data_IF_455994040133
#
_entry.id   IF_455994040133
#
_cell.length_a   1.000
_cell.length_b   1.000
_cell.length_c   1.000
_cell.angle_alpha   90.00
_cell.angle_beta   90.00
_cell.angle_gamma   90.00
#
_symmetry.space_group_name_H-M   'P 1'
#
loop_
_entity.id
_entity.type
_entity.pdbx_description
1 polymer ?
#
# COMPACT_ATOMS: atom_id res chain seq x y z
N UNK A 1 12.05 -9.64 1.19
CA UNK A 1 11.65 -9.56 -0.45
C UNK A 1 10.43 -9.60 -1.13
N UNK A 2 9.67 -9.39 -1.92
CA UNK A 2 8.27 -9.08 -2.01
C UNK A 2 7.23 -8.41 -1.59
N UNK A 3 8.22 -6.98 -0.79
CA UNK A 3 7.24 -5.95 -0.64
C UNK A 3 6.56 -5.23 -1.20
N UNK A 4 4.95 -5.09 -1.93
CA UNK A 4 4.48 -4.59 -2.90
C UNK A 4 5.19 -2.84 -2.46
N UNK A 5 5.27 -1.91 -1.27
CA UNK A 5 5.53 -0.89 -0.69
C UNK A 5 6.77 -1.01 -1.23
N UNK A 6 7.91 -1.85 -0.76
CA UNK A 6 9.23 -1.70 -2.09
C UNK A 6 8.69 -1.53 -3.19
N UNK A 7 8.44 -2.55 -3.78
CA UNK A 7 8.59 -2.48 -5.00
C UNK A 7 8.11 -1.03 -5.97
N UNK A 8 6.59 -0.40 -5.60
CA UNK A 8 6.03 1.01 -5.97
C UNK A 8 7.29 1.95 -5.82
N UNK A 9 7.83 1.88 -4.50
CA UNK A 9 8.79 3.54 -3.89
C UNK A 9 9.62 2.83 -4.77
N UNK A 10 10.51 1.92 -5.29
CA UNK A 10 11.79 2.16 -6.00
C UNK A 10 11.75 2.40 -7.57
N UNK A 11 10.56 2.11 -7.76
CA UNK A 11 9.82 2.21 -9.32
C UNK A 11 10.17 4.32 -8.76
N UNK A 12 8.47 4.67 -8.68
CA UNK A 12 8.28 5.74 -8.36
C UNK A 12 9.55 6.64 -8.06
N UNK A 13 10.47 6.54 -7.25
CA UNK A 13 11.76 7.07 -7.00
C UNK A 13 12.72 7.20 -7.99
N UNK A 14 12.64 6.24 -8.83
CA UNK A 14 13.65 6.09 -9.82
C UNK A 14 14.87 5.28 -9.00
N UNK A 15 14.65 4.81 -7.96
CA UNK A 15 15.90 3.96 -7.58
C UNK A 15 15.94 2.70 -8.21
N UNK A 16 14.74 2.17 -8.78
CA UNK A 16 14.97 1.03 -9.86
C UNK A 16 15.70 1.38 -10.91
N UNK A 17 17.13 1.01 -11.04
CA UNK A 17 17.38 0.98 -12.59
C UNK A 17 17.22 -0.28 -13.59
N UNK A 18 17.57 0.22 -14.91
CA UNK A 18 17.88 -0.92 -15.56
C UNK A 18 19.57 -1.23 -16.05
N UNK A 19 19.95 -2.34 -15.34
CA UNK A 19 21.53 -2.73 -16.09
C UNK A 19 21.49 -3.79 -16.45
N UNK A 20 22.15 -4.22 -17.73
CA UNK A 20 21.93 -5.16 -18.96
C UNK A 20 20.66 -5.52 -19.34
N UNK A 21 20.02 -4.91 -19.15
CA UNK A 21 18.22 -5.26 -19.57
C UNK A 21 17.79 -5.71 -18.49
N UNK A 22 18.18 -5.82 -17.18
CA UNK A 22 17.17 -6.15 -16.22
C UNK A 22 17.10 -5.15 -15.23
N UNK A 23 16.24 -5.44 -14.42
CA UNK A 23 15.63 -4.33 -13.41
C UNK A 23 16.52 -4.58 -11.86
N UNK A 24 17.15 -3.78 -11.46
CA UNK A 24 17.66 -3.44 -10.29
C UNK A 24 17.37 -2.97 -9.11
N UNK A 25 17.13 -3.26 -8.52
CA UNK A 25 16.96 -2.08 -6.61
C UNK A 25 18.23 -1.87 -6.38
N UNK A 26 18.50 -0.21 -6.16
CA UNK A 26 20.04 0.16 -5.99
C UNK A 26 20.01 0.56 -4.81
N UNK A 27 18.68 0.11 -3.93
CA UNK A 27 18.61 0.51 -2.54
C UNK A 27 20.21 0.14 -2.09
N UNK A 28 21.08 1.17 -1.06
CA UNK A 28 21.73 1.04 -0.24
C UNK A 28 22.02 -0.26 0.57
N UNK A 29 22.72 -0.95 0.19
CA UNK A 29 23.33 -2.45 1.01
C UNK A 29 23.14 -1.78 2.39
N UNK A 30 23.64 -1.05 3.16
CA UNK A 30 23.24 -0.49 4.64
C UNK A 30 22.14 0.04 4.70
N UNK A 31 20.62 -0.14 4.22
CA UNK A 31 19.66 0.01 4.67
C UNK A 31 18.62 -0.97 5.24
N UNK A 32 18.21 -0.77 6.48
CA UNK A 32 17.64 -1.68 7.05
C UNK A 32 16.68 -2.35 6.05
N UNK A 33 16.42 -3.47 6.01
CA UNK A 33 14.91 -4.17 5.44
C UNK A 33 14.04 -4.51 6.46
N UNK A 34 12.86 -4.20 6.56
CA UNK A 34 11.79 -4.29 8.19
C UNK A 34 10.69 -4.80 7.48
N UNK A 35 10.14 -6.24 8.36
CA UNK A 35 8.66 -6.66 7.44
C UNK A 35 7.68 -5.76 8.12
N UNK A 36 6.53 -5.31 7.50
CA UNK A 36 5.49 -4.75 8.22
C UNK A 36 5.44 -3.09 8.48
N UNK A 37 4.79 -3.08 7.62
CA UNK A 37 4.59 -1.32 8.33
C UNK A 37 4.93 -0.79 9.51
N UNK A 38 4.15 -1.32 10.27
CA UNK A 38 4.04 -1.17 11.77
C UNK A 38 5.65 -1.08 12.56
N UNK A 39 6.30 -1.87 12.07
CA UNK A 39 7.80 -2.09 12.37
C UNK A 39 8.81 -1.01 11.90
N UNK A 40 8.42 -0.32 10.38
CA UNK A 40 8.95 0.41 9.75
C UNK A 40 8.93 1.25 10.59
N UNK A 41 7.57 1.89 10.81
CA UNK A 41 7.27 3.00 11.86
C UNK A 41 7.89 3.20 12.90
N UNK A 42 7.94 1.89 13.87
CA UNK A 42 8.70 1.67 15.57
C UNK A 42 9.76 2.06 15.01
N UNK A 43 10.80 1.48 14.53
CA UNK A 43 11.95 1.84 14.07
C UNK A 43 12.53 3.36 13.87
N UNK A 44 11.47 3.86 12.86
CA UNK A 44 11.63 5.63 12.72
C UNK A 44 11.45 6.39 13.88
N UNK A 45 10.48 6.20 14.62
CA UNK A 45 10.12 6.58 15.93
C UNK A 45 10.99 6.40 17.20
N UNK A 46 11.65 4.79 17.07
CA UNK A 46 13.26 5.22 18.11
C UNK A 46 14.62 5.29 18.28
N UNK A 47 14.46 6.00 16.35
CA UNK A 47 15.75 6.45 16.21
C UNK A 47 15.69 7.76 15.20
N UNK A 48 16.33 8.93 16.23
CA UNK A 48 16.49 10.42 15.33
C UNK A 48 16.37 10.98 14.17
N UNK A 49 17.77 10.23 13.87
CA UNK A 49 18.02 10.30 12.72
C UNK A 49 17.64 9.09 11.11
N UNK A 50 16.60 8.45 11.95
CA UNK A 50 16.16 7.63 10.74
C UNK A 50 15.09 8.06 9.64
N UNK A 51 15.29 7.52 8.59
CA UNK A 51 14.29 7.64 7.28
C UNK A 51 13.35 6.11 7.17
N UNK A 52 12.44 6.47 6.75
CA UNK A 52 11.81 5.33 6.13
C UNK A 52 10.54 6.09 5.52
N UNK A 53 9.91 5.31 4.56
CA UNK A 53 8.57 4.97 3.78
C UNK A 53 7.44 3.94 4.23
N UNK A 54 6.67 4.30 4.28
CA UNK A 54 5.00 3.80 4.71
C UNK A 54 3.71 3.88 3.83
N UNK A 55 2.77 3.36 4.46
CA UNK A 55 1.82 3.36 3.25
C UNK A 55 1.09 5.33 4.12
N UNK A 56 0.50 5.96 3.76
CA UNK A 56 -0.21 7.08 4.13
C UNK A 56 -1.72 6.63 5.28
N UNK A 57 -2.33 5.71 4.53
CA UNK A 57 -3.74 5.19 5.73
C UNK A 57 -2.88 4.92 7.07
N UNK A 58 -1.59 4.33 7.29
CA UNK A 58 -1.22 4.08 8.33
C UNK A 58 -0.31 5.01 8.93
N UNK A 59 -0.37 6.47 8.88
CA UNK A 59 0.72 7.46 9.40
C UNK A 59 -0.18 7.34 10.94
N UNK A 60 0.37 7.95 11.58
CA UNK A 60 0.10 8.63 12.99
C UNK A 60 1.61 9.27 13.45
N UNK A 61 0.86 9.99 14.59
CA UNK A 61 1.46 10.45 15.16
C UNK A 61 2.95 10.45 16.22
N UNK A 62 3.17 9.01 15.94
CA UNK A 62 4.41 8.50 16.69
C UNK A 62 5.87 9.22 15.61
N UNK A 63 5.65 9.71 13.97
CA UNK A 63 6.53 9.58 13.23
C UNK A 63 5.77 10.74 12.12
N UNK A 64 6.96 11.55 12.00
CA UNK A 64 6.70 12.72 11.07
C UNK A 64 6.68 12.40 9.23
N UNK A 65 5.60 12.57 8.54
CA UNK A 65 5.87 12.66 6.98
C UNK A 65 6.62 13.98 7.05
N UNK A 66 7.06 13.94 5.59
CA UNK A 66 8.06 15.09 4.73
C UNK A 66 7.61 15.44 3.43
N UNK A 67 7.12 16.55 3.31
CA UNK A 67 6.83 16.84 1.85
C UNK A 67 7.83 16.27 0.93
N UNK A 68 7.30 16.26 -0.16
CA UNK A 68 8.53 15.72 -1.72
C UNK A 68 8.16 16.59 -2.29
N UNK A 69 8.95 17.40 -3.81
CA UNK A 69 8.97 18.33 -4.44
C UNK A 69 7.76 19.15 -3.44
N UNK A 70 8.22 19.89 -2.30
CA UNK A 70 7.30 20.88 -1.87
C UNK A 70 5.50 20.23 -1.33
N UNK A 71 5.61 19.10 -1.65
CA UNK A 71 4.02 18.86 -1.45
C UNK A 71 3.78 18.33 -0.37
N UNK A 72 2.84 18.33 0.21
CA UNK A 72 2.59 17.45 1.85
C UNK A 72 1.80 16.03 1.11
N UNK A 73 2.34 15.12 2.39
CA UNK A 73 1.66 13.70 1.59
C UNK A 73 -0.11 14.02 2.42
N UNK A 74 -1.07 14.20 1.78
CA UNK A 74 -2.42 13.57 2.24
C UNK A 74 -3.62 12.96 1.35
N UNK A 75 -4.52 13.33 1.14
CA UNK A 75 -5.46 12.11 0.58
C UNK A 75 -5.74 12.96 -0.39
N UNK A 76 -6.01 14.45 -0.51
CA UNK A 76 -6.13 15.80 -1.83
C UNK A 76 -5.10 15.36 -2.57
N UNK A 77 -3.38 15.59 -2.24
CA UNK A 77 -2.13 15.75 -2.74
C UNK A 77 -1.81 14.53 -3.97
N UNK A 78 -2.58 13.63 -2.85
CA UNK A 78 -2.79 12.31 -4.26
C UNK A 78 -3.30 12.20 -4.82
N UNK A 79 -5.09 12.54 -4.28
CA UNK A 79 -5.65 12.31 -5.24
C UNK A 79 -5.24 13.60 -7.01
N UNK A 80 -5.48 14.54 -6.50
CA UNK A 80 -4.37 15.63 -7.36
C UNK A 80 -3.66 14.71 -8.23
N UNK A 81 -2.69 14.46 -8.23
CA UNK A 81 -1.17 13.53 -8.38
C UNK A 81 -0.28 14.72 -7.99
N UNK A 82 -0.31 16.12 -6.82
CA UNK A 82 0.78 17.15 -6.61
C UNK A 82 1.52 16.15 -5.95
N UNK A 83 1.33 15.12 -5.23
CA UNK A 83 2.14 14.43 -4.19
C UNK A 83 2.30 12.94 -5.08
N UNK A 84 3.94 13.36 -5.38
CA UNK A 84 4.64 11.91 -6.65
C UNK A 84 4.53 10.76 -5.88
N UNK A 85 4.39 9.95 -5.04
CA UNK A 85 4.50 8.87 -4.95
C UNK A 85 3.42 8.09 -4.01
N UNK A 86 2.73 7.88 -4.92
CA UNK A 86 1.41 7.19 -5.24
C UNK A 86 1.08 5.99 -6.07
N UNK A 87 0.77 4.91 -5.51
CA UNK A 87 0.37 3.80 -5.94
C UNK A 87 -1.65 2.76 -5.88
N UNK A 88 -1.80 2.36 -7.18
CA UNK A 88 -2.55 1.39 -6.42
C UNK A 88 -2.85 0.85 -5.68
N UNK A 89 -3.90 0.45 -4.40
CA UNK A 89 -4.30 -1.08 -3.71
C UNK A 89 -5.18 -1.70 -4.54
N UNK A 90 -4.28 -2.67 -4.61
CA UNK A 90 -5.17 -3.88 -5.76
C UNK A 90 -5.59 -4.98 -4.65
N UNK A 91 -6.80 -5.85 -4.96
CA UNK A 91 -6.83 -6.86 -4.95
C UNK A 91 -6.94 -7.74 -6.15
N UNK A 92 -6.59 -8.97 -5.91
CA UNK A 92 -6.94 -10.22 -7.04
C UNK A 92 -7.18 -11.28 -6.83
N UNK A 93 -7.89 -11.90 -8.02
CA UNK A 93 -8.50 -13.51 -7.54
C UNK A 93 -7.75 -14.24 -9.34
N UNK A 94 -8.33 -15.37 -8.87
CA UNK A 94 -8.01 -16.59 -9.60
C UNK A 94 -9.57 -17.37 -10.18
N UNK A 95 -10.00 -16.93 -11.70
CA UNK A 95 -11.06 -17.81 -12.26
C UNK A 95 -12.35 -17.61 -11.36
N UNK A 96 -13.51 -18.26 -11.34
CA UNK A 96 -14.63 -17.47 -11.02
C UNK A 96 -14.69 -17.88 -9.11
N UNK A 97 -14.82 -16.29 -8.38
CA UNK A 97 -14.81 -16.57 -6.87
C UNK A 97 -16.19 -17.17 -6.17
N UNK A 98 -15.98 -17.38 -5.00
CA UNK A 98 -16.97 -17.98 -4.45
C UNK A 98 -18.41 -16.72 -4.24
N UNK A 99 -19.65 -16.79 -3.86
CA UNK A 99 -20.49 -15.88 -4.29
C UNK A 99 -20.56 -15.18 -2.50
N UNK A 100 -19.86 -14.91 -1.80
CA UNK A 100 -18.98 -14.61 -0.75
C UNK A 100 -17.80 -13.34 -1.04
N UNK A 101 -17.07 -13.84 -2.17
CA UNK A 101 -16.21 -12.93 -2.53
C UNK A 101 -16.72 -12.46 -3.41
N UNK A 102 -17.26 -12.45 -4.67
CA UNK A 102 -18.48 -11.91 -5.63
C UNK A 102 -18.60 -10.54 -4.86
N UNK A 103 -19.91 -10.92 -3.70
CA UNK A 103 -20.37 -9.75 -3.03
C UNK A 103 -19.83 -8.81 -2.16
N UNK A 104 -18.52 -9.18 -1.78
CA UNK A 104 -18.09 -8.63 -0.96
C UNK A 104 -17.51 -7.57 -1.99
N UNK A 105 -16.73 -7.93 -3.20
CA UNK A 105 -16.21 -7.02 -4.22
C UNK A 105 -16.84 -6.34 -4.59
N UNK A 106 -17.89 -6.54 -4.22
CA UNK A 106 -19.26 -5.72 -4.92
C UNK A 106 -19.29 -4.71 -3.82
N UNK A 107 -19.28 -4.99 -2.86
CA UNK A 107 -19.05 -4.20 -1.74
C UNK A 107 -18.51 -2.81 -1.67
N UNK A 108 -17.33 -3.33 -1.75
CA UNK A 108 -15.44 -2.63 -1.84
C UNK A 108 -15.80 -1.90 -2.80
N UNK A 109 -16.41 -2.28 -3.68
CA UNK A 109 -16.21 -1.17 -4.79
C UNK A 109 -17.68 -0.52 -5.13
N UNK A 110 -18.58 -0.06 -4.02
CA UNK A 110 -19.98 0.13 -3.84
C UNK A 110 -19.56 1.67 -3.58
N UNK A 111 -20.23 2.73 -3.27
CA UNK A 111 -20.58 4.12 -2.87
C UNK A 111 -20.06 4.37 -1.19
N UNK A 112 -20.99 3.12 -0.49
CA UNK A 112 -21.05 2.52 0.88
C UNK A 112 -19.03 2.54 1.05
N UNK A 113 -18.90 1.14 0.17
CA UNK A 113 -17.16 0.47 0.43
C UNK A 113 -16.15 1.70 -0.17
N UNK A 114 -16.81 2.68 -0.59
CA UNK A 114 -15.65 3.63 -1.09
C UNK A 114 -15.83 4.70 -0.32
N UNK A 115 -16.82 5.12 0.58
CA UNK A 115 -16.89 5.80 1.93
C UNK A 115 -16.01 5.59 2.83
N UNK A 116 -16.09 4.16 3.28
CA UNK A 116 -15.29 3.57 4.38
C UNK A 116 -14.04 3.80 3.55
N UNK A 117 -13.47 3.93 2.60
CA UNK A 117 -11.92 3.78 1.93
C UNK A 117 -11.69 5.34 2.17
N UNK A 118 -12.17 6.29 1.94
CA UNK A 118 -12.02 7.65 2.32
C UNK A 118 -11.70 8.04 3.47
N UNK A 119 -13.09 7.63 4.34
CA UNK A 119 -13.22 7.66 5.83
C UNK A 119 -11.27 7.21 6.84
N UNK A 120 -10.71 6.34 5.83
CA UNK A 120 -9.88 5.63 6.50
C UNK A 120 -8.27 6.22 5.97
N UNK A 121 -8.59 7.39 5.25
CA UNK A 121 -7.63 8.52 5.04
C UNK A 121 -6.81 8.05 3.16
N UNK A 122 -7.38 7.19 2.56
CA UNK A 122 -7.40 6.47 1.36
C UNK A 122 -7.88 7.43 -0.11
N UNK A 123 -7.29 7.61 -0.58
CA UNK A 123 -8.19 8.06 -2.01
C UNK A 123 -9.25 6.69 -3.19
N UNK A 124 -10.37 6.85 -2.56
CA UNK A 124 -11.60 6.01 -3.20
C UNK A 124 -11.43 6.44 -4.60
N UNK A 125 -11.29 5.22 -5.62
CA UNK A 125 -11.86 4.53 -6.65
C UNK A 125 -13.14 5.25 -7.34
N UNK A 126 -13.21 5.69 -8.10
CA UNK A 126 -14.55 6.43 -8.79
C UNK A 126 -15.63 5.16 -8.42
N UNK A 127 -16.73 5.15 -8.06
CA UNK A 127 -17.78 4.47 -7.75
C UNK A 127 -18.92 5.01 -8.96
N UNK A 128 -20.50 5.04 -8.41
CA UNK A 128 -21.76 5.48 -8.80
C UNK A 128 -22.67 4.55 -8.57
N UNK A 129 -21.88 3.62 -8.22
CA UNK A 129 -22.87 2.25 -7.91
C UNK A 129 -23.54 2.14 -6.30
N UNK A 130 -24.83 1.91 -5.69
CA UNK A 130 -25.06 1.60 -4.44
C UNK A 130 -24.49 0.09 -4.41
N UNK A 131 -24.35 -0.60 -2.90
CA UNK A 131 -24.47 -1.69 -2.85
C UNK A 131 -25.85 -2.28 -2.67
N UNK A 132 -25.82 -3.23 -3.55
CA UNK A 132 -27.13 -4.39 -3.43
C UNK A 132 -27.09 -5.78 -3.27
N UNK A 133 -26.23 -5.54 -2.72
CA UNK A 133 -25.47 -7.34 -2.45
C UNK A 133 -27.22 -8.00 -1.84
N UNK A 134 -26.67 -9.64 -2.25
CA UNK A 134 -27.56 -10.62 -1.56
C UNK A 134 -27.47 -11.01 -0.40
N UNK A 135 -26.14 -10.64 0.38
CA UNK A 135 -25.93 -11.31 1.70
C UNK A 135 -25.81 -12.65 1.42
N UNK A 136 -24.45 -13.42 0.65
CA UNK A 136 -24.72 -14.67 0.98
C UNK A 136 -23.66 -15.15 2.23
N UNK A 137 -23.79 -16.42 2.08
CA UNK A 137 -23.59 -16.97 3.16
C UNK A 137 -22.52 -17.88 2.98
N UNK A 138 -21.02 -17.64 3.80
CA UNK A 138 -19.67 -18.86 3.54
C UNK A 138 -18.97 -18.32 4.00
N UNK A 139 -17.69 -18.70 4.14
CA UNK A 139 -16.17 -18.30 4.50
C UNK A 139 -15.44 -17.76 3.35
N UNK A 140 -14.76 -16.95 3.18
CA UNK A 140 -13.39 -16.05 2.25
C UNK A 140 -11.95 -16.22 2.85
N UNK A 141 -10.97 -16.34 2.40
CA UNK A 141 -9.74 -15.94 3.25
C UNK A 141 -9.30 -14.84 1.76
N UNK A 142 -8.59 -13.59 2.71
CA UNK A 142 -7.99 -12.53 2.20
C UNK A 142 -6.59 -12.94 2.60
N UNK A 143 -5.41 -12.71 1.55
CA UNK A 143 -4.46 -12.81 2.35
C UNK A 143 -3.36 -12.04 1.24
N UNK A 144 -2.31 -10.94 1.98
CA UNK A 144 -1.41 -10.48 1.43
C UNK A 144 -1.05 -9.40 2.00
N UNK A 145 -0.62 -7.95 1.66
CA UNK A 145 -0.21 -6.69 1.85
C UNK A 145 -0.40 -6.28 3.29
N UNK A 146 0.20 -6.27 3.81
CA UNK A 146 0.56 -5.35 5.44
C UNK A 146 -0.14 -4.25 5.25
N UNK A 147 0.13 -3.17 4.06
CA UNK A 147 -0.01 -2.14 3.71
C UNK A 147 -1.59 -1.63 3.28
N UNK A 148 -1.99 -3.08 3.02
CA UNK A 148 -3.72 -2.90 2.76
C UNK A 148 -4.46 -3.60 3.92
N UNK A 149 -4.01 -4.39 4.63
CA UNK A 149 -4.58 -5.12 5.26
C UNK A 149 -5.35 -3.63 6.39
N UNK A 150 -4.76 -2.71 6.63
CA UNK A 150 -5.48 -1.78 7.48
C UNK A 150 -6.64 -1.44 6.98
N UNK A 151 -6.98 -1.07 6.04
CA UNK A 151 -8.22 -0.22 5.05
C UNK A 151 -9.04 -1.93 4.45
N UNK A 152 -8.76 -3.22 4.35
CA UNK A 152 -9.06 -4.25 4.48
C UNK A 152 -10.16 -4.65 5.51
N UNK A 153 -9.40 -4.82 6.86
CA UNK A 153 -10.16 -4.78 8.23
C UNK A 153 -11.19 -3.77 8.37
N UNK A 154 -11.27 -2.47 7.50
CA UNK A 154 -12.45 -1.51 7.99
C UNK A 154 -13.23 -2.30 7.06
N UNK A 155 -12.91 -1.97 6.19
CA UNK A 155 -14.13 -2.63 4.71
C UNK A 155 -14.50 -3.93 5.17
N UNK A 156 -13.92 -4.86 5.40
CA UNK A 156 -14.69 -6.43 6.14
C UNK A 156 -15.66 -5.85 7.37
N UNK A 157 -15.20 -5.05 8.40
CA UNK A 157 -15.79 -4.49 9.67
C UNK A 157 -17.52 -3.88 8.83
N UNK A 158 -17.51 -2.89 8.04
CA UNK A 158 -18.63 -2.31 7.58
C UNK A 158 -19.35 -3.23 6.61
N UNK A 159 -18.53 -4.57 5.57
CA UNK A 159 -19.37 -5.59 5.25
C UNK A 159 -20.27 -6.44 6.15
N UNK A 160 -19.29 -6.62 7.22
CA UNK A 160 -20.27 -7.43 7.79
C UNK A 160 -21.22 -7.15 8.83
N UNK A 161 -21.01 -5.86 8.92
CA UNK A 161 -22.72 -5.10 9.46
C UNK A 161 -23.95 -4.93 8.90
N UNK A 162 -23.68 -5.44 7.47
CA UNK A 162 -24.80 -5.42 6.47
C UNK A 162 -24.68 -6.83 6.20
N UNK A 163 -23.47 -7.57 6.43
CA UNK A 163 -23.78 -9.21 5.57
C UNK A 163 -23.49 -10.50 7.21
N UNK A 164 -23.71 -10.24 8.06
CA UNK A 164 -23.47 -11.48 9.01
C UNK A 164 -24.03 -12.76 9.09
N UNK A 165 -23.95 -13.07 7.58
CA UNK A 165 -23.72 -14.64 7.37
C UNK A 165 -22.23 -15.34 6.95
N UNK A 166 -22.00 -13.69 6.33
CA UNK A 166 -20.47 -14.22 5.65
C UNK A 166 -19.15 -14.13 6.82
N UNK A 167 -18.36 -15.10 6.59
CA UNK A 167 -17.12 -14.82 7.30
C UNK A 167 -15.50 -14.92 6.67
N UNK A 168 -15.18 -13.42 7.24
CA UNK A 168 -13.93 -13.01 6.47
C UNK A 168 -12.49 -13.19 7.47
N UNK A 169 -11.77 -13.86 6.70
CA UNK A 169 -10.66 -14.12 7.48
C UNK A 169 -9.15 -13.14 6.94
N UNK A 170 -8.50 -12.33 7.18
CA UNK A 170 -7.57 -11.93 6.83
C UNK A 170 -5.90 -11.86 7.17
N UNK A 171 -5.11 -12.47 6.15
CA UNK A 171 -3.98 -13.22 6.63
C UNK A 171 -3.13 -12.34 6.22
N UNK A 172 -2.06 -11.37 6.93
CA UNK A 172 -1.44 -10.13 6.44
C UNK A 172 -0.16 -10.68 6.32
N UNK A 173 0.73 -10.49 5.03
CA UNK A 173 1.54 -10.45 4.76
C UNK A 173 2.53 -9.76 3.59
N UNK A 174 3.23 -9.85 2.55
CA UNK A 174 3.69 -9.16 1.57
C UNK A 174 2.79 -9.74 0.56
N UNK A 175 3.05 -8.55 -0.83
CA UNK A 175 2.02 -8.06 -1.68
C UNK A 175 2.40 -9.49 -2.62
N UNK A 176 3.60 -10.03 -2.64
CA UNK A 176 4.03 -11.19 -3.67
C UNK A 176 3.16 -12.76 -3.10
N UNK A 177 3.36 -12.49 -1.68
CA UNK A 177 3.16 -13.67 -0.86
C UNK A 177 1.77 -13.95 -1.48
N UNK A 178 0.88 -12.51 -0.95
CA UNK A 178 -1.03 -12.53 -1.52
C UNK A 178 -0.59 -13.13 -2.82
N UNK A 179 -0.18 -12.51 -4.02
CA UNK A 179 -0.32 -13.21 -5.33
C UNK A 179 0.07 -14.54 -5.38
N UNK A 180 0.76 -15.12 -4.89
CA UNK A 180 0.94 -16.75 -4.85
C UNK A 180 0.24 -17.27 -4.20
N UNK A 181 -0.57 -16.49 -2.83
CA UNK A 181 -1.67 -17.39 -2.52
C UNK A 181 -2.84 -17.62 -3.56
N UNK A 182 -3.33 -16.28 -3.85
CA UNK A 182 -4.53 -16.50 -4.87
C UNK A 182 -4.02 -17.32 -6.06
N UNK A 183 -2.58 -17.48 -6.55
CA UNK A 183 -2.14 -18.25 -7.71
C UNK A 183 -2.88 -19.52 -7.12
N UNK A 184 -2.23 -20.17 -6.48
CA UNK A 184 -2.76 -21.45 -5.30
C UNK A 184 -3.60 -21.57 -4.91
N UNK A 185 -4.85 -20.79 -5.33
CA UNK A 185 -5.91 -21.24 -4.24
C UNK A 185 -6.01 -21.43 -3.04
N UNK A 186 -5.00 -21.14 -2.30
CA UNK A 186 -4.96 -21.07 -0.43
C UNK A 186 -5.69 -19.78 -0.16
N UNK A 187 -5.91 -18.60 -0.86
CA UNK A 187 -7.00 -17.66 -0.70
C UNK A 187 -7.19 -17.46 -1.44
N UNK A 188 -8.62 -16.89 -1.49
CA UNK A 188 -10.06 -16.21 -2.45
C UNK A 188 -9.76 -15.11 -3.30
N UNK A 189 -9.27 -14.42 -2.26
CA UNK A 189 -8.71 -12.89 -2.68
C UNK A 189 -7.17 -12.27 -1.95
N UNK A 190 -6.10 -11.66 -3.15
CA UNK A 190 -4.87 -11.79 -2.95
C UNK A 190 -4.93 -10.45 -2.58
N UNK A 191 -3.58 -9.79 -2.26
CA UNK A 191 -3.58 -8.09 -1.59
C UNK A 191 -2.71 -7.80 -2.04
N UNK A 192 -2.55 -6.72 -2.88
CA UNK A 192 -1.12 -6.03 -3.19
C UNK A 192 -1.56 -4.60 -3.36
N UNK A 193 -0.18 -4.23 -2.51
CA UNK A 193 0.00 -2.42 -2.53
C UNK A 193 0.58 -2.03 -3.87
N UNK A 194 0.90 -2.51 -5.11
CA UNK A 194 1.60 -2.37 -6.00
C UNK A 194 0.40 -2.84 -7.36
N UNK A 195 1.01 -2.00 -8.67
CA UNK A 195 0.56 -2.68 -9.81
C UNK A 195 1.13 -4.07 -9.98
N UNK A 196 0.51 -5.00 -10.40
CA UNK A 196 0.60 -6.79 -10.64
C UNK A 196 1.81 -7.19 -11.62
N UNK A 197 2.72 -7.67 -11.68
CA UNK A 197 3.63 -7.88 -12.45
C UNK A 197 3.17 -8.65 -13.24
N UNK A 198 3.57 -8.80 -14.59
CA UNK A 198 2.74 -9.18 -16.28
C UNK A 198 2.77 -10.81 -15.95
N UNK A 199 3.71 -11.47 -15.26
CA UNK A 199 3.24 -12.80 -14.84
C UNK A 199 2.45 -13.14 -13.69
N UNK A 200 1.75 -12.44 -13.12
CA UNK A 200 0.31 -11.86 -11.89
C UNK A 200 -1.18 -12.57 -12.81
N UNK A 201 -0.70 -11.32 -13.93
CA UNK A 201 -1.95 -10.69 -14.55
C UNK A 201 -2.01 -11.61 -15.51
N UNK A 202 -1.53 -12.79 -16.45
CA UNK A 202 -1.70 -13.69 -16.66
C UNK A 202 -2.60 -14.97 -16.52
N UNK A 203 -2.95 -14.63 -15.09
CA UNK A 203 -3.54 -15.91 -14.06
C UNK A 203 -4.53 -15.30 -13.21
N UNK A 204 -4.37 -14.35 -12.93
CA UNK A 204 -5.17 -13.46 -12.12
C UNK A 204 -5.73 -12.09 -12.75
N UNK A 205 -7.04 -11.99 -11.99
CA UNK A 205 -7.73 -10.46 -12.46
C UNK A 205 -7.28 -9.36 -11.19
N UNK A 206 -6.90 -8.65 -11.55
CA UNK A 206 -7.13 -7.90 -10.25
C UNK A 206 -7.81 -6.84 -10.97
N UNK A 207 -8.51 -5.77 -9.82
CA UNK A 207 -9.22 -4.92 -9.28
C UNK A 207 -8.62 -3.60 -8.55
N UNK A 208 -8.84 -2.32 -9.04
CA UNK A 208 -7.53 -1.86 -7.87
C UNK A 208 -9.06 -0.65 -7.38
N UNK A 209 -8.77 -0.85 -5.55
CA UNK A 209 -9.81 -0.53 -4.94
C UNK A 209 -9.25 0.47 -3.99
N UNK A 210 -8.55 1.32 -4.02
CA UNK A 210 -7.84 2.18 -3.82
C UNK A 210 -6.60 3.37 -4.28
N UNK A 211 -6.54 4.24 -4.17
CA UNK A 211 -5.13 4.74 -4.21
C UNK A 211 -4.32 4.84 -2.65
N UNK A 212 -3.17 4.95 -3.14
CA UNK A 212 -2.59 5.16 -1.34
C UNK A 212 -1.13 5.87 -1.87
N UNK A 213 -1.43 7.04 -0.72
CA UNK A 213 0.41 7.59 -0.80
C UNK A 213 1.00 6.89 0.16
N UNK A 214 2.46 6.82 -0.63
CA UNK A 214 3.53 6.49 0.17
C UNK A 214 4.52 7.49 0.93
N UNK A 215 3.99 7.81 1.92
CA UNK A 215 4.28 8.66 3.08
C UNK A 215 6.26 8.41 3.09
N UNK A 216 6.92 9.45 3.10
CA UNK A 216 8.24 9.66 3.28
C UNK A 216 8.50 9.66 4.81
N UNK A 217 8.77 9.09 5.86
CA UNK A 217 8.76 9.56 7.06
C UNK A 217 10.23 9.68 8.10
N UNK A 218 10.22 10.53 8.90
CA UNK A 218 11.20 10.62 9.55
C UNK A 218 10.94 10.87 11.14
N UNK A 219 11.87 10.62 11.82
CA UNK A 219 11.22 11.02 13.61
C UNK A 219 10.95 12.31 13.75
N UNK A 220 10.22 12.68 15.04
CA UNK A 220 9.49 14.00 15.15
C UNK A 220 10.64 15.08 15.47
N UNK A 221 11.91 14.36 16.29
CA UNK A 221 12.76 15.04 16.51
C UNK A 221 13.62 15.55 15.15
N UNK A 222 13.78 15.14 13.82
CA UNK A 222 14.32 15.27 12.76
C UNK A 222 13.69 16.68 11.98
N UNK A 223 14.67 17.84 12.10
CA UNK A 223 14.12 18.80 11.82
C UNK A 223 13.84 18.76 10.02
N UNK A 224 13.63 18.08 9.53
CA UNK A 224 13.43 17.69 7.95
C UNK A 224 11.97 17.92 7.94
N UNK A 225 11.93 19.15 6.82
CA UNK A 225 10.67 19.35 6.31
C UNK A 225 10.00 18.77 4.77
N UNK A 226 10.99 18.74 4.07
CA UNK A 226 10.93 18.30 2.74
C UNK A 226 12.60 17.88 2.09
N UNK A 227 11.70 17.26 1.03
CA UNK A 227 12.99 16.71 -0.07
C UNK A 227 12.28 16.77 -1.29
N UNK A 228 13.44 16.83 -2.46
CA UNK A 228 13.14 16.77 -3.67
C UNK A 228 12.99 15.30 -3.99
N UNK A 229 12.21 15.25 -5.22
CA UNK A 229 12.81 13.44 -5.42
C UNK A 229 13.93 13.10 -5.80
N UNK A 230 14.80 14.17 -6.35
CA UNK A 230 16.33 13.29 -6.51
C UNK A 230 17.07 13.51 -5.02
N UNK A 231 16.79 13.95 -3.97
CA UNK A 231 17.07 14.03 -2.65
C UNK A 231 16.45 12.69 -2.11
N UNK A 232 15.80 12.41 -2.06
CA UNK A 232 14.51 11.27 -1.86
C UNK A 232 15.54 9.79 -2.27
N UNK A 233 15.71 9.66 -4.07
CA UNK A 233 16.76 8.56 -4.44
C UNK A 233 17.86 8.86 -3.74
N UNK A 234 18.95 9.55 -4.22
CA UNK A 234 20.14 9.79 -3.33
C UNK A 234 20.36 9.76 -1.94
N UNK A 235 19.24 9.61 -1.02
CA UNK A 235 19.16 9.51 0.15
C UNK A 235 19.03 7.69 0.49
N UNK A 236 18.26 7.13 -0.18
CA UNK A 236 18.07 5.78 -0.37
C UNK A 236 18.80 4.73 -1.19
N UNK A 237 19.54 5.65 -1.56
CA UNK A 237 20.77 4.94 -2.37
C UNK A 237 22.17 4.94 -1.87
N UNK A 238 22.35 5.80 -0.84
CA UNK A 238 23.24 6.34 -0.05
C UNK A 238 24.13 6.79 -0.11
N UNK A 239 23.62 8.11 -1.72
CA UNK A 239 24.70 9.14 -1.93
C UNK A 239 25.10 10.22 -0.83
N UNK A 240 23.68 9.88 -0.16
CA UNK A 240 23.58 11.68 0.88
C UNK A 240 23.41 10.49 1.93
N UNK A 241 24.30 10.65 3.09
CA UNK A 241 24.53 10.00 4.31
C UNK A 241 24.59 10.75 5.49
N UNK A 242 24.71 12.10 5.43
CA UNK A 242 24.60 13.46 6.47
C UNK A 242 23.85 13.68 6.44
N UNK A 243 22.31 14.72 7.34
CA UNK A 243 21.32 15.13 7.10
C UNK A 243 21.80 16.75 6.85
N UNK A 244 22.89 16.80 7.11
CA UNK A 244 23.49 18.06 6.58
C UNK A 244 23.44 18.66 5.41
N UNK A 245 23.78 17.68 4.62
CA UNK A 245 24.10 17.73 3.15
C UNK A 245 22.44 17.94 2.34
N UNK A 246 21.58 17.79 3.10
CA UNK A 246 20.11 17.88 2.74
C UNK A 246 19.95 19.58 2.74
N UNK A 247 20.32 19.76 3.38
CA UNK A 247 20.24 22.14 3.83
C UNK A 247 20.92 22.48 2.94
N UNK A 248 22.01 22.20 2.38
CA UNK A 248 22.17 22.81 0.97
C UNK A 248 22.07 22.82 -0.51
#
# INVERSE_FOLDING_TARGET
QGSGTRDAFVELTGILIKENGKKKDNTSKEALTIDGTQAVMSNVAGNEYAIGYISLGSLNSSVKAIAVNGNPINVETVKSGAYPIARPFNIATKGKVSAVAEDFIAFILSDEGQAVVEKNGYVAVQSGTKYAGKKPSGKIVIAGSSSVSPVMEKLKEAYLAINSNAQIEIQTNDSSAGMVAAKEGTCDIGMASRALKESEKEVLQSTVIAMDGIAVIVNNKNPLKTLSMSQVREVFTGFIRIWEAVFE
#
